data_IF_998471675546
#
_entry.id   IF_998471675546
#
_cell.length_a   1.000
_cell.length_b   1.000
_cell.length_c   1.000
_cell.angle_alpha   90.00
_cell.angle_beta   90.00
_cell.angle_gamma   90.00
#
_symmetry.space_group_name_H-M   'P 1'
#
loop_
_entity.id
_entity.type
_entity.pdbx_description
1 polymer ?
#
# COMPACT_ATOMS: atom_id res chain seq x y z
N UNK A 1 -23.48 -47.03 6.95
CA UNK A 1 -24.62 -45.65 6.96
C UNK A 1 -23.95 -44.13 8.03
N UNK A 2 -24.14 -43.44 7.40
CA UNK A 2 -23.40 -41.50 8.05
C UNK A 2 -24.38 -41.50 9.16
N UNK A 3 -24.05 -41.38 10.47
CA UNK A 3 -24.88 -41.27 11.38
C UNK A 3 -25.19 -40.62 11.54
N UNK A 4 -26.49 -39.64 12.40
CA UNK A 4 -26.94 -38.46 12.33
C UNK A 4 -25.98 -37.28 12.95
N UNK A 5 -24.80 -37.41 13.76
CA UNK A 5 -23.93 -36.54 14.25
C UNK A 5 -22.97 -35.89 12.73
N UNK A 6 -23.46 -36.64 11.77
CA UNK A 6 -22.66 -36.09 10.74
C UNK A 6 -22.94 -35.15 9.78
N UNK A 7 -24.17 -34.55 10.43
CA UNK A 7 -24.57 -33.45 9.14
C UNK A 7 -24.52 -32.40 10.43
N UNK A 8 -24.60 -32.31 11.68
CA UNK A 8 -24.07 -31.36 12.47
C UNK A 8 -22.91 -30.53 12.65
N UNK A 9 -21.68 -31.69 12.62
CA UNK A 9 -20.48 -31.17 12.07
C UNK A 9 -20.12 -30.68 10.94
N UNK A 10 -21.09 -31.32 10.11
CA UNK A 10 -20.65 -30.73 8.41
C UNK A 10 -21.25 -28.80 8.63
N UNK A 11 -22.05 -28.87 9.38
CA UNK A 11 -22.66 -27.73 9.46
C UNK A 11 -22.01 -26.54 10.08
N UNK A 12 -21.76 -27.11 11.40
CA UNK A 12 -20.65 -26.34 11.94
C UNK A 12 -19.10 -26.09 11.04
N UNK A 13 -19.15 -27.14 10.27
CA UNK A 13 -17.68 -27.00 9.51
C UNK A 13 -17.83 -25.73 8.23
N UNK A 14 -19.20 -25.87 7.60
CA UNK A 14 -19.63 -25.00 6.62
C UNK A 14 -19.73 -23.55 7.20
N UNK A 15 -20.11 -23.34 8.60
CA UNK A 15 -20.23 -21.90 9.10
C UNK A 15 -19.13 -21.22 9.46
N UNK A 16 -18.33 -22.09 10.01
CA UNK A 16 -16.92 -21.69 10.22
C UNK A 16 -15.96 -21.12 8.81
N UNK A 17 -16.36 -22.26 7.46
CA UNK A 17 -15.75 -21.77 6.64
C UNK A 17 -16.53 -20.20 5.96
N UNK A 18 -17.91 -19.98 5.99
CA UNK A 18 -18.40 -18.80 5.50
C UNK A 18 -17.99 -17.73 6.75
N UNK A 19 -18.25 -17.72 7.59
CA UNK A 19 -17.66 -16.82 8.88
C UNK A 19 -16.18 -16.46 8.10
N UNK A 20 -14.93 -17.15 7.91
CA UNK A 20 -13.74 -16.79 7.66
C UNK A 20 -13.44 -16.26 6.11
N UNK A 21 -14.49 -17.09 5.52
CA UNK A 21 -14.37 -16.05 4.14
C UNK A 21 -15.17 -14.67 3.88
N UNK A 22 -16.04 -14.60 4.85
CA UNK A 22 -16.36 -12.98 5.06
C UNK A 22 -15.53 -11.90 5.54
N UNK A 23 -15.24 -12.90 7.07
CA UNK A 23 -13.94 -11.80 7.69
C UNK A 23 -12.61 -11.54 6.59
N UNK A 24 -12.43 -12.46 5.77
CA UNK A 24 -11.18 -12.27 4.34
C UNK A 24 -12.11 -10.89 3.56
N UNK A 25 -13.02 -11.24 3.33
CA UNK A 25 -13.63 -9.99 2.24
C UNK A 25 -13.39 -8.94 2.56
N UNK A 26 -14.03 -8.36 4.57
CA UNK A 26 -14.33 -7.63 4.76
C UNK A 26 -12.74 -6.78 4.95
N UNK A 27 -11.74 -7.70 5.97
CA UNK A 27 -10.68 -7.05 5.24
C UNK A 27 -9.85 -6.85 4.28
N UNK A 28 -10.18 -7.67 3.23
CA UNK A 28 -9.87 -6.93 1.65
C UNK A 28 -10.75 -5.37 1.31
N UNK A 29 -11.62 -5.83 2.05
CA UNK A 29 -12.48 -4.60 1.33
C UNK A 29 -12.02 -3.27 2.52
N UNK A 30 -11.53 -3.21 3.61
CA UNK A 30 -11.18 -2.02 4.21
C UNK A 30 -9.64 -2.14 4.13
N UNK A 31 -8.76 -3.04 3.70
CA UNK A 31 -7.24 -2.54 2.73
C UNK A 31 -7.66 -1.88 1.38
N UNK A 32 -8.20 -2.34 0.53
CA UNK A 32 -9.32 -1.47 -0.65
C UNK A 32 -9.31 0.29 0.15
N UNK A 33 -10.27 0.46 0.85
CA UNK A 33 -10.74 1.51 1.35
C UNK A 33 -9.61 2.23 2.12
N UNK A 34 -8.65 1.68 2.54
CA UNK A 34 -7.96 2.80 3.64
C UNK A 34 -6.59 2.62 2.48
N UNK A 35 -6.43 1.90 1.60
CA UNK A 35 -5.06 2.08 0.54
C UNK A 35 -5.15 3.22 -0.16
N UNK A 36 -3.94 3.87 -0.34
CA UNK A 36 -3.50 5.19 -1.18
C UNK A 36 -3.55 4.69 -2.76
N UNK A 37 -4.27 3.43 -2.75
CA UNK A 37 -4.04 2.86 -3.90
C UNK A 37 -2.45 2.24 -4.84
N UNK A 38 -2.56 1.57 -5.56
CA UNK A 38 -1.36 1.24 -6.02
C UNK A 38 -0.35 1.67 -7.20
N UNK A 39 -1.61 2.99 -7.58
CA UNK A 39 -0.79 3.77 -8.67
C UNK A 39 0.94 4.18 -8.40
N UNK A 40 1.16 4.59 -9.42
CA UNK A 40 3.15 4.67 -9.37
C UNK A 40 2.66 6.39 -8.72
N UNK A 41 2.16 7.59 -8.96
CA UNK A 41 2.07 8.27 -8.33
C UNK A 41 1.98 8.49 -6.34
N UNK A 42 1.37 7.28 -5.74
CA UNK A 42 1.27 6.93 -4.36
C UNK A 42 2.46 6.55 -3.79
N UNK A 43 3.37 5.58 -4.93
CA UNK A 43 4.70 5.69 -4.60
C UNK A 43 5.60 5.90 -4.53
N UNK A 44 5.66 7.37 -5.29
CA UNK A 44 6.86 8.28 -5.25
C UNK A 44 6.67 9.10 -3.98
N UNK A 45 7.75 9.06 -3.08
CA UNK A 45 8.59 9.88 -2.05
C UNK A 45 9.32 10.80 -2.21
N UNK A 46 8.80 11.96 -1.79
CA UNK A 46 10.13 13.17 -1.75
C UNK A 46 10.32 12.88 -0.84
N UNK A 47 12.35 13.54 -0.59
CA UNK A 47 13.19 13.26 0.16
C UNK A 47 13.48 14.63 0.47
N UNK A 48 13.65 15.34 1.90
CA UNK A 48 13.65 16.77 2.17
C UNK A 48 15.31 16.67 2.32
N UNK A 49 15.76 17.95 2.64
CA UNK A 49 17.45 17.81 2.91
C UNK A 49 17.96 17.10 4.13
N UNK A 50 16.63 16.58 5.18
CA UNK A 50 17.27 15.99 6.49
C UNK A 50 16.64 14.65 6.38
N UNK A 51 16.82 13.86 5.26
CA UNK A 51 16.55 12.75 4.70
C UNK A 51 14.83 12.23 5.45
N UNK A 52 13.84 13.13 5.22
CA UNK A 52 12.84 12.40 5.57
C UNK A 52 11.62 12.36 4.40
N UNK A 53 10.97 11.68 4.58
CA UNK A 53 10.02 11.91 3.39
C UNK A 53 8.97 12.45 3.59
N UNK A 54 8.55 13.13 2.51
CA UNK A 54 7.73 14.33 2.48
C UNK A 54 7.05 13.57 1.60
N UNK A 55 5.75 14.58 1.52
CA UNK A 55 3.98 14.07 0.49
C UNK A 55 4.25 15.41 -0.23
N UNK A 56 4.98 16.08 -0.11
CA UNK A 56 4.92 17.34 -1.17
C UNK A 56 5.86 17.20 -2.35
N UNK A 57 5.60 17.26 -3.50
CA UNK A 57 6.55 17.73 -4.41
C UNK A 57 7.86 18.94 -3.97
N UNK A 58 8.79 18.46 -4.61
CA UNK A 58 10.05 19.65 -4.03
C UNK A 58 9.39 20.94 -5.04
N UNK A 59 9.16 22.20 -4.60
CA UNK A 59 8.57 23.51 -5.47
C UNK A 59 9.86 23.62 -6.48
N UNK A 60 9.56 23.57 -7.61
CA UNK A 60 10.38 24.15 -8.74
C UNK A 60 11.83 24.44 -8.97
N UNK A 61 12.18 25.93 -7.71
CA UNK A 61 12.72 26.24 -7.59
C UNK A 61 14.59 25.91 -7.75
N UNK A 62 14.35 24.60 -7.59
CA UNK A 62 15.85 24.00 -7.77
C UNK A 62 15.55 23.19 -9.02
N UNK A 63 15.18 23.54 -10.08
CA UNK A 63 16.26 23.91 -11.24
C UNK A 63 17.76 24.03 -11.04
N UNK A 64 18.31 22.80 -11.29
CA UNK A 64 19.77 22.46 -11.09
C UNK A 64 19.90 22.86 -12.76
N UNK A 65 20.14 24.09 -13.22
CA UNK A 65 20.75 24.77 -13.85
C UNK A 65 22.25 24.48 -14.18
N UNK A 66 22.39 22.87 -14.98
CA UNK A 66 23.94 22.07 -15.30
C UNK A 66 24.93 23.26 -15.85
N UNK A 67 24.72 24.60 -15.88
CA UNK A 67 25.58 25.61 -16.14
C UNK A 67 26.13 26.40 -15.08
N UNK A 68 26.40 25.76 -13.38
CA UNK A 68 27.05 26.75 -12.96
C UNK A 68 28.53 25.74 -12.62
N UNK A 69 28.28 24.58 -12.70
CA UNK A 69 29.55 23.22 -12.49
C UNK A 69 30.35 23.43 -13.39
N UNK A 70 30.68 24.44 -14.69
CA UNK A 70 31.70 24.59 -15.47
C UNK A 70 32.72 25.49 -14.87
N UNK A 71 31.96 26.74 -14.33
CA UNK A 71 32.86 27.83 -14.25
C UNK A 71 33.53 27.41 -12.72
N UNK A 72 33.95 26.45 -12.08
CA UNK A 72 34.56 26.17 -11.44
C UNK A 72 35.77 25.57 -11.59
N UNK A 73 36.00 25.23 -12.51
CA UNK A 73 37.07 24.72 -13.04
C UNK A 73 37.87 25.26 -13.93
N UNK A 74 37.86 26.45 -13.92
CA UNK A 74 38.40 27.23 -15.08
C UNK A 74 39.15 28.42 -14.07
N UNK A 75 39.79 28.57 -12.81
CA UNK A 75 40.92 28.83 -12.64
C UNK A 75 42.25 28.52 -12.08
#
# INVERSE_FOLDING_TARGET
MAGPNNSYIKKQKTEKRLKKRKEKEQKKQYRKDNSPGGGLDNMIAYVDKFGNITSEPPADDVAIKPEEAEKASGR
#
